data_IF_979864657595
#
_entry.id   IF_979864657595
#
_cell.length_a   1.000
_cell.length_b   1.000
_cell.length_c   1.000
_cell.angle_alpha   90.00
_cell.angle_beta   90.00
_cell.angle_gamma   90.00
#
_symmetry.space_group_name_H-M   'P 1'
#
loop_
_entity.id
_entity.type
_entity.pdbx_description
1 polymer ?
#
# COMPACT_ATOMS: atom_id res chain seq x y z
N UNK A 1 -23.36 -0.75 -5.67
CA UNK A 1 -23.76 -1.47 -6.92
C UNK A 1 -25.06 -0.52 -7.94
N UNK A 2 -25.30 0.29 -7.49
CA UNK A 2 -25.79 1.67 -8.48
C UNK A 2 -25.15 2.41 -8.94
N UNK A 3 -23.87 2.91 -8.47
CA UNK A 3 -22.74 3.86 -8.66
C UNK A 3 -21.82 3.08 -10.12
N UNK A 4 -21.80 1.48 -9.71
CA UNK A 4 -21.13 0.65 -10.85
C UNK A 4 -21.90 0.95 -12.06
N UNK A 5 -23.08 0.34 -12.32
CA UNK A 5 -24.32 0.57 -13.37
C UNK A 5 -24.24 1.90 -14.21
N UNK A 6 -23.99 3.18 -13.48
CA UNK A 6 -24.08 4.58 -13.88
C UNK A 6 -22.43 4.75 -14.79
N UNK A 7 -21.30 3.86 -14.68
CA UNK A 7 -20.32 4.40 -15.64
C UNK A 7 -20.93 3.38 -16.90
N UNK A 8 -20.86 4.48 -17.65
CA UNK A 8 -20.79 4.41 -19.24
C UNK A 8 -19.75 3.76 -19.71
N UNK A 9 -19.92 2.71 -20.88
CA UNK A 9 -19.38 1.47 -21.15
C UNK A 9 -19.06 0.41 -20.56
N UNK A 10 -19.60 0.56 -18.95
CA UNK A 10 -18.82 -0.81 -17.92
C UNK A 10 -20.43 -1.67 -18.29
N UNK A 11 -20.44 -3.16 -18.66
CA UNK A 11 -21.62 -3.92 -18.65
C UNK A 11 -21.43 -4.44 -16.55
N UNK A 12 -22.26 -4.40 -16.34
CA UNK A 12 -22.17 -5.01 -14.96
C UNK A 12 -23.40 -5.68 -14.86
N UNK A 13 -23.09 -7.06 -14.63
CA UNK A 13 -24.20 -8.38 -14.48
C UNK A 13 -23.80 -9.08 -12.93
N UNK A 14 -24.85 -8.90 -12.31
CA UNK A 14 -25.29 -10.13 -10.91
C UNK A 14 -24.55 -11.03 -11.48
N UNK A 15 -23.63 -12.16 -10.70
CA UNK A 15 -23.70 -13.74 -11.26
C UNK A 15 -23.99 -14.36 -10.09
N UNK A 16 -25.49 -14.90 -10.48
CA UNK A 16 -26.17 -15.61 -9.35
C UNK A 16 -26.21 -16.99 -9.64
N UNK A 17 -25.63 -17.39 -10.84
CA UNK A 17 -25.43 -19.37 -11.21
C UNK A 17 -24.41 -19.87 -10.60
N UNK A 18 -24.58 -20.75 -10.07
CA UNK A 18 -23.75 -21.79 -9.21
C UNK A 18 -22.24 -22.02 -10.09
N UNK A 19 -21.54 -21.71 -8.88
CA UNK A 19 -20.11 -22.26 -9.94
C UNK A 19 -19.67 -23.06 -9.20
N UNK A 20 -18.59 -24.12 -9.97
CA UNK A 20 -17.73 -25.36 -9.33
C UNK A 20 -16.86 -24.99 -8.54
N UNK A 21 -16.86 -25.37 -6.87
CA UNK A 21 -15.86 -25.63 -5.97
C UNK A 21 -16.29 -25.63 -4.87
N UNK A 22 -15.71 -26.33 -4.02
CA UNK A 22 -15.70 -26.69 -2.88
C UNK A 22 -15.91 -25.29 -1.66
N UNK A 23 -15.01 -24.49 -1.99
CA UNK A 23 -14.89 -23.13 -1.12
C UNK A 23 -15.03 -22.07 -2.47
N UNK A 24 -15.67 -20.58 -1.39
CA UNK A 24 -16.61 -19.97 -1.87
C UNK A 24 -15.17 -19.06 -3.03
N UNK A 25 -13.66 -19.35 -2.46
CA UNK A 25 -12.16 -18.58 -2.98
C UNK A 25 -12.61 -19.65 -4.36
N UNK A 26 -12.79 -20.88 -4.56
CA UNK A 26 -12.29 -22.18 -5.53
C UNK A 26 -13.46 -21.66 -6.48
N UNK A 27 -14.74 -21.17 -6.28
CA UNK A 27 -16.21 -20.92 -7.10
C UNK A 27 -15.66 -19.40 -7.89
N UNK A 28 -14.99 -18.34 -7.16
CA UNK A 28 -14.25 -17.23 -7.68
C UNK A 28 -13.21 -17.27 -8.61
N UNK A 29 -12.62 -18.31 -8.70
CA UNK A 29 -11.21 -18.66 -8.75
C UNK A 29 -11.93 -19.32 -10.75
N UNK A 30 -12.57 -20.25 -10.30
CA UNK A 30 -13.12 -21.08 -11.26
C UNK A 30 -14.24 -19.94 -12.38
N UNK A 31 -14.84 -19.39 -12.13
CA UNK A 31 -15.64 -18.05 -12.52
C UNK A 31 -14.71 -17.36 -13.13
N UNK A 32 -13.85 -17.13 -12.81
CA UNK A 32 -12.57 -15.95 -13.55
C UNK A 32 -12.06 -17.10 -14.86
N UNK A 33 -11.33 -18.01 -14.29
CA UNK A 33 -11.06 -18.52 -15.83
C UNK A 33 -12.25 -19.20 -16.38
N UNK A 34 -13.47 -18.90 -16.29
CA UNK A 34 -14.65 -19.65 -17.12
C UNK A 34 -14.59 -18.32 -17.80
N UNK A 35 -14.62 -16.91 -17.38
CA UNK A 35 -14.79 -15.61 -18.09
C UNK A 35 -13.29 -15.15 -18.98
N UNK A 36 -12.31 -15.86 -18.78
CA UNK A 36 -10.71 -15.53 -19.20
C UNK A 36 -11.19 -13.81 -18.11
N UNK A 37 -11.28 -14.01 -16.92
CA UNK A 37 -11.21 -12.40 -16.57
C UNK A 37 -10.37 -12.40 -15.28
N UNK A 38 -10.22 -11.23 -15.07
CA UNK A 38 -9.46 -11.21 -13.50
C UNK A 38 -10.43 -10.97 -12.30
N UNK A 39 -9.52 -11.02 -11.36
CA UNK A 39 -10.25 -11.00 -9.85
C UNK A 39 -10.00 -9.19 -9.61
N UNK A 40 -10.80 -8.85 -8.60
CA UNK A 40 -10.90 -7.98 -8.26
C UNK A 40 -10.89 -7.96 -7.13
N UNK A 41 -9.91 -7.19 -5.68
CA UNK A 41 -10.35 -7.70 -4.81
C UNK A 41 -9.76 -7.10 -3.22
N UNK A 42 -10.08 -7.05 -2.38
CA UNK A 42 -9.28 -6.06 -1.10
C UNK A 42 -8.44 -7.66 -0.17
N UNK A 43 -9.15 -9.03 -0.26
CA UNK A 43 -8.82 -10.27 0.30
C UNK A 43 -7.34 -10.12 0.28
N UNK A 44 -6.17 -10.86 1.28
CA UNK A 44 -5.09 -10.54 0.79
C UNK A 44 -4.99 -12.51 0.34
N UNK A 45 -6.01 -13.42 1.30
CA UNK A 45 -5.58 -14.82 0.95
C UNK A 45 -6.29 -14.85 -0.52
N UNK A 46 -6.94 -14.58 -0.59
CA UNK A 46 -7.86 -15.09 -2.10
C UNK A 46 -6.58 -14.53 -3.62
N UNK A 47 -5.77 -13.43 -3.08
CA UNK A 47 -4.61 -12.84 -3.95
C UNK A 47 -3.71 -14.47 -3.98
N UNK A 48 -3.53 -14.87 -3.16
CA UNK A 48 -2.38 -15.69 -3.02
C UNK A 48 -2.67 -17.32 -3.51
N UNK A 49 -4.51 -18.06 -3.17
CA UNK A 49 -4.85 -18.77 -4.04
C UNK A 49 -5.36 -18.33 -5.16
N UNK A 50 -5.53 -17.59 -5.82
CA UNK A 50 -5.89 -17.01 -7.24
C UNK A 50 -4.64 -16.91 -8.41
N UNK A 51 -3.33 -16.34 -7.28
CA UNK A 51 -2.20 -16.41 -8.25
C UNK A 51 -1.53 -17.49 -8.27
N UNK A 52 -1.94 -18.31 -7.86
CA UNK A 52 -1.26 -20.16 -7.67
C UNK A 52 -1.93 -20.41 -8.72
N UNK A 53 -3.18 -20.36 -8.32
CA UNK A 53 -3.88 -20.86 -10.11
C UNK A 53 -3.93 -19.69 -11.46
N UNK A 54 -2.89 -19.20 -11.50
CA UNK A 54 -2.38 -18.29 -12.51
C UNK A 54 -3.63 -17.49 -13.24
N UNK A 55 -4.12 -16.99 -12.01
CA UNK A 55 -5.45 -15.67 -11.77
C UNK A 55 -4.79 -14.54 -11.94
N UNK A 56 -4.42 -13.42 -12.92
CA UNK A 56 -4.74 -12.23 -12.61
C UNK A 56 -5.08 -11.46 -11.50
N UNK A 57 -4.58 -11.10 -10.53
CA UNK A 57 -5.70 -10.47 -9.47
C UNK A 57 -5.35 -8.96 -9.42
N UNK A 58 -6.19 -8.05 -8.95
CA UNK A 58 -5.98 -6.30 -8.67
C UNK A 58 -6.40 -6.33 -7.45
N UNK A 59 -5.38 -6.20 -6.81
CA UNK A 59 -5.72 -5.55 -5.20
C UNK A 59 -5.92 -3.95 -4.76
N UNK A 60 -6.70 -3.45 -4.46
CA UNK A 60 -7.36 -2.37 -4.12
C UNK A 60 -6.08 -1.86 -3.04
N UNK A 61 -5.92 -2.54 -2.46
CA UNK A 61 -4.87 -2.29 -1.35
C UNK A 61 -3.52 -1.57 -2.04
N UNK A 62 -3.33 -3.18 -2.76
CA UNK A 62 -1.82 -3.06 -3.56
C UNK A 62 -1.70 -1.48 -4.03
N UNK A 63 -2.54 -1.48 -5.20
CA UNK A 63 -3.06 -0.09 -5.93
C UNK A 63 -2.93 1.02 -5.29
N UNK A 64 -3.74 1.22 -3.74
CA UNK A 64 -3.48 2.06 -3.01
C UNK A 64 -1.96 2.76 -2.85
N UNK A 65 -1.33 1.49 -2.32
CA UNK A 65 -0.54 1.57 -1.70
C UNK A 65 0.39 1.86 -2.68
N UNK A 66 0.47 1.29 -4.10
CA UNK A 66 1.33 2.21 -5.08
C UNK A 66 0.87 3.37 -5.44
N UNK A 67 0.30 4.22 -5.00
CA UNK A 67 -0.11 5.59 -5.28
C UNK A 67 0.90 6.66 -4.40
N UNK A 68 1.05 5.44 -2.93
CA UNK A 68 1.44 6.65 -2.08
C UNK A 68 3.19 7.27 -2.43
N UNK A 69 2.87 8.63 -1.99
CA UNK A 69 4.48 9.21 -3.05
C UNK A 69 5.67 7.79 -2.06
N UNK A 70 6.63 7.86 -3.05
CA UNK A 70 8.02 7.08 -2.27
C UNK A 70 8.44 7.83 -1.99
N UNK A 71 9.32 7.96 -1.11
CA UNK A 71 10.44 8.86 -0.62
C UNK A 71 11.52 7.53 -1.12
N UNK A 72 12.45 7.70 -1.82
CA UNK A 72 13.26 6.78 -2.44
C UNK A 72 14.85 7.35 -1.75
N UNK A 73 15.49 6.31 -1.30
CA UNK A 73 16.92 6.23 -1.16
C UNK A 73 17.79 7.19 -2.03
N UNK A 74 18.05 8.09 -1.37
CA UNK A 74 19.06 9.83 -2.10
C UNK A 74 17.78 10.61 -2.45
N UNK A 75 16.65 11.03 -2.38
CA UNK A 75 15.85 11.88 -2.13
C UNK A 75 15.90 12.80 -1.23
N UNK A 76 16.07 13.95 -1.55
CA UNK A 76 15.85 15.10 -0.14
C UNK A 76 13.93 15.41 -0.32
N UNK A 77 14.10 15.44 1.04
CA UNK A 77 12.66 16.06 1.85
C UNK A 77 12.97 16.91 2.87
N UNK A 78 12.18 17.67 2.45
CA UNK A 78 11.77 18.54 3.90
C UNK A 78 11.00 18.23 4.91
N UNK A 79 11.48 17.81 6.19
CA UNK A 79 9.96 17.77 7.13
C UNK A 79 10.34 17.80 8.36
N UNK A 80 9.28 18.48 9.03
CA UNK A 80 9.12 19.03 10.98
C UNK A 80 9.33 17.65 11.25
N UNK A 81 10.48 18.03 12.16
CA UNK A 81 10.32 16.68 13.30
C UNK A 81 9.74 16.87 14.55
N UNK A 82 9.14 16.02 15.20
CA UNK A 82 8.12 15.89 16.26
C UNK A 82 8.66 15.76 17.43
N UNK A 83 9.46 14.74 17.29
CA UNK A 83 9.54 14.31 18.70
C UNK A 83 10.90 13.80 18.57
N UNK A 84 11.85 12.63 19.54
CA UNK A 84 13.11 12.58 19.66
C UNK A 84 12.99 10.74 19.54
N UNK A 85 14.00 10.81 18.44
CA UNK A 85 14.05 9.31 17.89
C UNK A 85 14.06 8.10 19.67
N UNK A 86 14.52 7.08 18.74
CA UNK A 86 14.93 6.11 19.44
C UNK A 86 16.23 6.39 20.42
N UNK A 87 17.27 6.65 19.22
CA UNK A 87 18.57 7.11 19.45
C UNK A 87 18.43 8.06 20.16
N UNK A 88 19.51 9.00 20.98
CA UNK A 88 20.01 10.17 21.32
C UNK A 88 19.80 11.35 20.35
N UNK A 89 20.50 11.14 18.99
CA UNK A 89 20.88 11.64 17.82
C UNK A 89 19.92 11.87 16.48
N UNK A 90 18.52 10.88 17.26
CA UNK A 90 17.43 10.72 16.17
C UNK A 90 16.16 11.78 16.77
N UNK A 91 16.03 12.30 15.52
CA UNK A 91 14.35 12.84 15.39
C UNK A 91 13.34 12.17 14.55
N UNK A 92 12.02 12.27 14.95
CA UNK A 92 11.36 11.77 14.59
C UNK A 92 10.03 12.70 14.00
N UNK A 93 10.02 12.41 12.48
CA UNK A 93 8.65 12.90 11.86
C UNK A 93 7.68 12.31 11.37
N UNK A 94 6.53 13.04 10.42
CA UNK A 94 5.57 11.85 9.74
C UNK A 94 5.69 13.09 8.70
N UNK A 95 5.04 12.29 7.30
CA UNK A 95 4.96 12.84 6.37
C UNK A 95 3.53 13.03 6.30
N UNK A 96 2.82 13.49 4.92
CA UNK A 96 1.11 13.88 5.23
C UNK A 96 0.48 12.90 5.30
N UNK A 97 0.40 11.87 4.59
CA UNK A 97 -0.15 10.05 4.63
C UNK A 97 0.13 9.37 6.26
N UNK A 98 0.64 9.91 7.09
CA UNK A 98 1.20 9.25 8.42
C UNK A 98 2.58 8.52 7.99
N UNK A 99 3.52 8.10 7.14
CA UNK A 99 4.61 7.50 7.03
C UNK A 99 5.50 7.81 8.55
N UNK A 100 6.34 7.06 8.97
CA UNK A 100 6.57 7.65 10.32
C UNK A 100 8.56 8.13 9.32
N UNK A 101 9.16 9.09 9.41
CA UNK A 101 10.45 9.46 8.94
C UNK A 101 11.70 9.55 10.25
N UNK A 102 12.21 8.67 10.50
CA UNK A 102 13.26 8.77 11.51
C UNK A 102 14.64 9.63 10.95
N UNK A 103 15.30 10.26 11.47
CA UNK A 103 16.10 11.40 11.13
C UNK A 103 16.97 11.13 12.13
N UNK A 104 18.32 10.69 11.48
CA UNK A 104 19.71 10.79 11.88
C UNK A 104 20.51 12.23 12.24
N UNK A 105 20.72 12.32 13.19
CA UNK A 105 21.57 13.91 13.44
C UNK A 105 20.38 14.98 13.18
N UNK A 106 19.22 14.93 13.58
CA UNK A 106 18.08 15.69 13.95
C UNK A 106 17.24 15.73 15.22
N UNK A 107 18.00 15.07 16.19
CA UNK A 107 17.45 15.74 17.75
C UNK A 107 17.38 16.92 17.95
N UNK A 108 18.25 17.62 17.89
CA UNK A 108 18.65 18.94 18.24
C UNK A 108 17.36 20.16 17.51
N UNK A 109 17.18 19.54 16.28
CA UNK A 109 15.86 20.15 15.24
C UNK A 109 14.63 19.69 15.87
N UNK A 110 14.33 19.37 17.02
CA UNK A 110 12.52 19.15 17.47
C UNK A 110 11.75 20.52 17.60
N UNK A 111 10.62 20.73 16.76
CA UNK A 111 9.73 21.70 16.55
C UNK A 111 10.33 21.99 15.38
N UNK A 112 10.97 22.03 14.84
CA UNK A 112 11.66 22.56 13.04
C UNK A 112 11.64 22.10 12.08
N UNK A 113 11.70 22.74 10.86
CA UNK A 113 11.95 21.97 9.43
C UNK A 113 13.46 21.77 9.32
N UNK A 114 13.72 20.00 8.74
CA UNK A 114 14.85 19.88 8.51
C UNK A 114 14.94 19.29 7.31
N UNK A 115 15.77 19.61 5.87
CA UNK A 115 16.09 18.89 4.88
C UNK A 115 17.06 17.42 5.37
N UNK A 116 16.73 16.60 4.86
CA UNK A 116 16.92 14.99 4.98
C UNK A 116 17.57 14.36 3.76
N UNK A 117 17.94 13.75 3.64
CA UNK A 117 18.61 12.76 2.66
C UNK A 117 17.87 11.20 2.96
N UNK A 118 17.19 10.48 2.57
CA UNK A 118 16.22 9.46 2.52
C UNK A 118 17.73 8.68 2.53
N UNK A 119 18.04 7.35 3.32
CA UNK A 119 18.61 6.86 3.35
C UNK A 119 18.34 5.30 2.91
N UNK A 120 17.01 4.98 3.50
CA UNK A 120 16.69 3.49 3.69
C UNK A 120 14.73 3.37 3.63
N UNK A 121 14.29 1.92 3.62
CA UNK A 121 12.83 2.41 3.62
C UNK A 121 12.78 1.06 4.23
N UNK A 122 11.79 0.72 5.00
CA UNK A 122 11.41 -0.60 5.50
C UNK A 122 9.75 -0.48 5.57
N UNK A 123 9.34 -1.16 4.74
CA UNK A 123 8.24 -1.77 4.81
C UNK A 123 7.56 -2.98 6.19
N UNK A 124 6.82 -2.96 7.05
CA UNK A 124 6.15 -3.37 8.25
C UNK A 124 4.99 -3.62 7.34
N UNK A 125 4.15 -5.34 8.35
CA UNK A 125 2.96 -5.56 8.83
C UNK A 125 1.85 -3.79 8.89
N UNK A 126 2.33 -3.17 10.01
CA UNK A 126 1.95 -2.10 10.57
C UNK A 126 1.81 -0.88 9.51
N UNK A 127 2.49 -0.86 8.55
CA UNK A 127 2.74 0.14 7.81
C UNK A 127 4.21 0.47 6.99
N UNK A 128 4.36 2.02 6.69
CA UNK A 128 6.24 2.23 6.42
C UNK A 128 6.73 3.21 7.36
N UNK A 129 7.63 2.43 7.01
CA UNK A 129 8.82 3.51 7.94
C UNK A 129 10.44 4.26 6.80
N UNK A 130 10.62 5.13 7.02
CA UNK A 130 11.82 5.82 6.41
C UNK A 130 12.32 6.10 7.40
N UNK A 131 13.85 5.57 6.81
CA UNK A 131 15.28 6.35 7.47
C UNK A 131 15.65 7.48 6.44
N UNK A 132 16.22 8.40 7.14
CA UNK A 132 16.81 9.62 6.74
C UNK A 132 18.22 10.06 7.34
N UNK A 133 19.18 11.12 7.12
CA UNK A 133 19.95 11.52 8.06
C UNK A 133 19.94 13.32 7.64
N UNK A 134 20.15 14.03 8.14
CA UNK A 134 19.83 15.65 8.10
C UNK A 134 21.77 16.15 7.33
N UNK A 135 21.02 16.81 6.34
CA UNK A 135 21.86 17.42 5.31
C UNK A 135 22.54 18.57 6.23
#
# INVERSE_FOLDING_TARGET
>A
MEELKKIRGAKVEVWDKDQSGKSVDEKLINLAKSLHGRIVTCDFNLNKVASVSNISVLNVNDLANGLKTVALPGEKISLKIMHPGKDPSQGVGYLPDGTMVVVEGAANLIGKVAEIEVTKTLQIPAGRMIFGKKI
#
